data_IF_099224278392
#
_entry.id   IF_099224278392
#
_cell.length_a   1.000
_cell.length_b   1.000
_cell.length_c   1.000
_cell.angle_alpha   90.00
_cell.angle_beta   90.00
_cell.angle_gamma   90.00
#
_symmetry.space_group_name_H-M   'P 1'
#
loop_
_entity.id
_entity.type
_entity.pdbx_description
1 polymer ?
#
# COMPACT_ATOMS: atom_id res chain seq x y z
N UNK A 1 7.48 -4.15 14.57
CA UNK A 1 7.56 -5.39 13.72
C UNK A 1 6.30 -4.90 13.15
N UNK A 2 6.54 -5.82 11.15
CA UNK A 2 5.90 -4.90 10.73
C UNK A 2 6.02 -5.74 9.31
N UNK A 3 5.39 -6.73 8.18
CA UNK A 3 5.64 -6.86 6.95
C UNK A 3 4.86 -5.97 5.80
N UNK A 4 5.51 -5.71 4.61
CA UNK A 4 4.81 -5.05 4.06
C UNK A 4 5.72 -5.07 2.44
N UNK A 5 5.04 -4.69 1.52
CA UNK A 5 4.93 -4.96 0.14
C UNK A 5 5.01 -3.39 -0.32
N UNK A 6 5.89 -3.54 -1.09
CA UNK A 6 6.18 -1.87 -1.70
C UNK A 6 6.14 -2.10 -3.77
N UNK A 7 4.88 -1.43 -4.35
CA UNK A 7 5.05 -1.99 -5.69
C UNK A 7 4.93 -1.24 -6.89
N UNK A 8 4.90 -1.48 -8.08
CA UNK A 8 4.67 -0.76 -9.43
C UNK A 8 3.97 -1.89 -10.37
N UNK A 9 2.37 -1.50 -10.69
CA UNK A 9 2.44 -2.13 -11.83
C UNK A 9 2.89 -2.14 -12.73
N UNK A 10 3.18 -2.72 -13.93
CA UNK A 10 3.89 -2.29 -14.55
C UNK A 10 2.95 -2.22 -16.47
N UNK A 11 1.42 -2.52 -16.19
CA UNK A 11 0.61 -2.39 -17.28
C UNK A 11 -0.25 -0.96 -16.96
N UNK A 12 -0.23 0.03 -15.80
CA UNK A 12 -0.75 0.77 -14.99
C UNK A 12 -0.17 1.46 -15.15
N UNK A 13 0.99 1.17 -14.42
CA UNK A 13 1.93 2.65 -13.81
C UNK A 13 1.36 2.86 -12.30
N UNK A 14 0.79 2.13 -11.74
CA UNK A 14 0.09 1.98 -10.20
C UNK A 14 1.22 2.01 -9.67
N UNK A 15 1.43 2.98 -8.13
CA UNK A 15 2.34 2.67 -7.60
C UNK A 15 1.63 2.31 -6.12
N UNK A 16 2.18 1.58 -4.86
CA UNK A 16 1.34 1.22 -4.08
C UNK A 16 2.48 0.38 -2.82
N UNK A 17 1.42 0.35 -1.63
CA UNK A 17 2.23 -0.41 -0.26
C UNK A 17 1.17 -0.89 0.40
N UNK A 18 0.99 -2.47 0.44
CA UNK A 18 0.16 -3.11 1.30
C UNK A 18 1.54 -3.15 2.85
N UNK A 19 0.78 -2.93 3.74
CA UNK A 19 1.16 -3.30 5.22
C UNK A 19 0.08 -4.16 6.76
N UNK A 20 0.80 -4.54 7.14
CA UNK A 20 0.82 -5.48 8.28
C UNK A 20 1.10 -5.85 9.55
N UNK A 21 0.89 -5.12 10.64
CA UNK A 21 1.79 -5.21 12.00
C UNK A 21 0.80 -5.50 13.13
N UNK A 22 1.52 -5.66 13.68
CA UNK A 22 1.12 -5.75 15.12
C UNK A 22 1.24 -4.47 16.07
N UNK A 23 0.82 -3.50 15.64
CA UNK A 23 1.13 -1.81 16.22
C UNK A 23 -0.41 -1.08 15.67
N UNK A 24 -0.56 -0.61 16.32
CA UNK A 24 -1.77 0.33 15.94
C UNK A 24 -1.77 1.71 14.58
N UNK A 25 -2.47 1.37 13.84
CA UNK A 25 -2.80 2.53 12.29
C UNK A 25 -1.29 2.37 12.04
N UNK A 26 -0.58 1.09 11.57
CA UNK A 26 0.34 1.12 10.92
C UNK A 26 0.64 1.46 9.56
N UNK A 27 -0.56 1.28 8.69
CA UNK A 27 -0.46 2.48 7.63
C UNK A 27 -0.46 3.95 7.57
N UNK A 28 -0.51 4.92 8.41
CA UNK A 28 -0.30 6.11 8.73
C UNK A 28 0.89 6.55 9.04
N UNK A 29 2.16 5.33 9.28
CA UNK A 29 3.40 5.31 9.59
C UNK A 29 4.31 4.93 8.79
N UNK A 30 3.92 3.68 7.98
CA UNK A 30 4.44 3.00 7.21
C UNK A 30 4.76 3.35 5.28
N UNK A 31 3.58 3.98 5.04
CA UNK A 31 3.40 3.90 3.68
C UNK A 31 3.67 5.24 3.06
N UNK A 32 4.49 5.48 2.32
CA UNK A 32 4.74 6.89 1.58
C UNK A 32 4.94 6.79 0.04
N UNK A 33 3.95 6.92 -0.68
CA UNK A 33 3.60 6.52 -2.15
C UNK A 33 3.23 7.94 -2.92
N UNK A 34 3.56 8.30 -3.86
CA UNK A 34 3.54 9.66 -4.69
C UNK A 34 3.14 9.11 -6.09
N UNK A 35 2.38 9.26 -6.98
CA UNK A 35 1.90 8.84 -8.64
C UNK A 35 2.76 9.94 -9.39
N UNK A 36 3.31 8.67 -10.04
CA UNK A 36 4.46 9.24 -11.08
C UNK A 36 5.61 9.17 -10.64
N UNK A 37 6.01 9.12 -9.21
CA UNK A 37 7.54 9.18 -8.64
C UNK A 37 7.89 7.77 -8.02
N UNK A 38 7.25 7.09 -7.25
CA UNK A 38 7.63 6.01 -6.78
C UNK A 38 6.34 5.59 -5.73
N UNK A 39 6.68 3.94 -4.33
CA UNK A 39 6.25 3.98 -3.15
C UNK A 39 7.58 3.43 -2.39
N UNK A 40 6.83 3.82 -1.55
CA UNK A 40 8.32 3.25 0.04
C UNK A 40 7.47 2.93 0.85
N UNK A 41 8.18 1.93 1.73
CA UNK A 41 7.54 1.50 3.17
C UNK A 41 9.07 1.55 4.19
N UNK A 42 8.61 2.39 4.92
CA UNK A 42 9.47 2.52 6.07
C UNK A 42 9.35 2.46 7.45
N UNK A 43 10.00 1.25 8.19
CA UNK A 43 9.41 0.39 9.05
C UNK A 43 10.57 -0.01 10.11
N UNK A 44 10.15 -0.72 10.44
CA UNK A 44 10.89 -1.15 11.88
C UNK A 44 10.98 -0.42 13.18
N UNK A 45 12.40 -0.08 13.59
CA UNK A 45 12.44 1.65 14.26
C UNK A 45 12.01 2.84 13.63
N UNK A 46 10.77 3.10 13.07
CA UNK A 46 10.53 4.06 11.91
C UNK A 46 11.42 5.48 11.93
N UNK A 47 11.53 6.02 11.08
CA UNK A 47 12.19 7.07 10.55
C UNK A 47 11.20 7.50 9.34
N UNK A 48 10.29 8.46 9.55
CA UNK A 48 9.34 9.51 8.73
C UNK A 48 10.52 9.63 7.44
N UNK A 49 11.34 10.49 7.73
CA UNK A 49 11.79 11.26 6.77
C UNK A 49 12.56 10.13 5.90
N UNK A 50 12.69 8.82 6.35
CA UNK A 50 13.21 8.25 5.29
C UNK A 50 12.45 8.01 3.95
N UNK A 51 11.20 7.75 4.20
CA UNK A 51 10.11 7.95 2.97
C UNK A 51 9.91 8.97 2.02
N UNK A 52 10.17 9.97 3.50
CA UNK A 52 9.76 11.40 2.83
C UNK A 52 10.83 11.96 2.06
N UNK A 53 12.12 11.54 1.83
CA UNK A 53 13.02 12.49 1.75
C UNK A 53 13.71 11.86 0.36
N UNK A 54 13.21 10.08 0.22
CA UNK A 54 13.42 9.29 -0.89
C UNK A 54 12.26 9.15 -2.07
N UNK A 55 11.39 9.55 -1.37
CA UNK A 55 9.89 10.49 -2.81
C UNK A 55 10.79 11.62 -3.11
N UNK A 56 11.34 12.08 -2.61
CA UNK A 56 11.92 13.78 -2.84
C UNK A 56 13.09 13.20 -3.95
N UNK A 57 13.72 12.86 -3.65
CA UNK A 57 15.03 12.43 -4.16
C UNK A 57 14.49 11.46 -5.88
N UNK A 58 13.30 10.86 -5.66
CA UNK A 58 12.91 9.86 -6.76
C UNK A 58 12.30 10.98 -7.62
N UNK A 59 11.68 12.09 -7.14
CA UNK A 59 11.34 12.90 -7.63
C UNK A 59 12.62 14.06 -8.74
N UNK A 60 13.63 14.24 -8.04
CA UNK A 60 14.45 14.65 -8.93
C UNK A 60 15.31 14.15 -9.88
N UNK A 61 14.38 12.55 -10.14
CA UNK A 61 15.17 11.73 -10.99
C UNK A 61 16.26 10.62 -10.38
N UNK A 62 16.38 10.88 -9.15
CA UNK A 62 17.05 9.71 -9.07
C UNK A 62 16.92 8.53 -8.94
N UNK A 63 17.20 6.89 -9.73
CA UNK A 63 16.76 5.66 -9.28
C UNK A 63 16.56 5.27 -7.61
N UNK A 64 15.80 4.27 -7.70
CA UNK A 64 15.26 3.78 -6.41
C UNK A 64 16.90 3.55 -5.50
N UNK A 65 17.75 2.64 -6.16
CA UNK A 65 19.25 2.71 -5.58
C UNK A 65 19.72 3.60 -4.70
N UNK A 66 19.59 4.73 -5.66
CA UNK A 66 20.69 5.75 -5.17
C UNK A 66 20.42 6.55 -4.41
N UNK A 67 18.55 6.96 -4.25
CA UNK A 67 17.73 7.80 -3.45
C UNK A 67 17.41 7.07 -2.01
N UNK A 68 17.66 5.68 -2.21
CA UNK A 68 17.67 4.94 -0.63
C UNK A 68 19.29 4.86 0.00
N UNK A 69 20.22 4.68 -0.73
CA UNK A 69 21.54 4.75 -0.36
C UNK A 69 21.79 6.20 0.29
N UNK A 70 21.53 7.26 -0.42
CA UNK A 70 21.65 8.24 0.05
C UNK A 70 20.90 9.08 1.81
N UNK A 71 19.72 8.48 1.50
CA UNK A 71 18.89 8.63 2.40
C UNK A 71 19.32 7.88 3.72
N UNK A 72 19.73 6.39 3.82
CA UNK A 72 20.38 5.47 4.47
C UNK A 72 21.27 5.72 4.76
N UNK A 73 22.46 6.78 4.47
CA UNK A 73 23.98 6.96 4.83
C UNK A 73 23.88 8.30 6.26
N UNK A 74 22.73 9.01 5.42
CA UNK A 74 22.46 10.00 6.67
C UNK A 74 21.72 9.41 7.82
N UNK A 75 21.40 8.64 8.06
CA UNK A 75 20.52 8.05 9.32
C UNK A 75 21.48 7.32 9.74
N UNK A 76 22.02 8.15 11.38
CA UNK A 76 23.00 8.00 12.13
C UNK A 76 22.35 6.18 13.12
N UNK A 77 20.93 5.81 12.80
CA UNK A 77 20.12 5.30 13.62
C UNK A 77 19.64 3.88 12.35
N UNK A 78 20.62 4.23 11.10
CA UNK A 78 20.38 3.24 10.21
C UNK A 78 20.10 1.70 10.51
N UNK A 79 21.30 1.05 11.28
CA UNK A 79 20.75 -0.48 11.64
C UNK A 79 19.67 -0.59 12.35
N UNK A 80 18.91 0.25 12.92
CA UNK A 80 17.91 0.32 13.45
C UNK A 80 16.21 -0.08 12.40
N UNK A 81 16.66 0.36 11.02
CA UNK A 81 15.81 0.63 10.09
C UNK A 81 15.69 -0.42 9.27
N UNK A 82 14.28 -0.35 8.44
CA UNK A 82 13.89 -1.27 7.35
C UNK A 82 13.23 -0.64 6.25
N UNK A 83 13.76 -0.56 5.03
CA UNK A 83 13.05 0.53 4.12
C UNK A 83 13.50 -0.15 3.06
N UNK A 84 12.15 -0.17 2.03
CA UNK A 84 11.93 -0.35 0.53
C UNK A 84 11.55 0.63 -0.05
N UNK A 85 11.96 0.64 -1.60
CA UNK A 85 11.17 1.85 -2.47
C UNK A 85 11.32 0.62 -4.05
N UNK A 86 9.99 1.23 -4.58
CA UNK A 86 10.00 1.40 -5.95
C UNK A 86 9.95 2.53 -7.03
N UNK A 87 10.72 2.31 -7.95
CA UNK A 87 10.48 4.21 -8.87
C UNK A 87 9.65 3.88 -9.85
N UNK A 88 9.27 5.26 -10.47
CA UNK A 88 8.14 5.09 -11.99
C UNK A 88 8.69 4.38 -12.92
N UNK A 89 10.26 3.95 -12.56
CA UNK A 89 10.10 3.00 -13.98
C UNK A 89 10.36 1.62 -13.31
N UNK A 90 9.80 1.31 -12.01
CA UNK A 90 9.75 -0.25 -11.83
C UNK A 90 11.13 -0.67 -11.07
N UNK A 91 12.29 0.06 -10.83
CA UNK A 91 13.83 -0.38 -10.02
C UNK A 91 13.46 -0.46 -8.97
N UNK A 92 13.55 -1.17 -8.32
CA UNK A 92 13.92 -1.45 -6.32
C UNK A 92 15.37 -1.53 -5.63
N UNK A 93 14.55 -1.49 -4.82
CA UNK A 93 15.62 -1.17 -4.17
C UNK A 93 15.46 -1.19 -1.94
N UNK A 94 16.38 -2.37 -1.63
CA UNK A 94 15.70 -2.54 -0.17
C UNK A 94 17.05 -2.39 0.74
N UNK A 95 16.63 -1.72 1.96
CA UNK A 95 17.28 -2.20 3.29
C UNK A 95 17.00 -2.83 4.88
N UNK A 96 17.88 -3.65 5.04
CA UNK A 96 17.56 -4.13 6.32
C UNK A 96 18.66 -4.09 7.44
N UNK A 97 17.95 -3.16 8.04
CA UNK A 97 19.61 -2.58 9.19
C UNK A 97 20.03 -3.95 10.22
N UNK A 98 21.30 -4.35 10.05
CA UNK A 98 21.99 -5.44 11.40
C UNK A 98 21.57 -5.21 12.80
N UNK A 99 20.63 -4.19 13.37
CA UNK A 99 19.61 -4.14 14.40
C UNK A 99 17.90 -4.24 14.41
N UNK A 100 17.94 -4.86 13.02
CA UNK A 100 16.67 -5.36 13.06
C UNK A 100 16.18 -6.66 13.81
N UNK A 101 15.34 -6.65 14.68
CA UNK A 101 15.01 -8.23 15.58
C UNK A 101 14.59 -8.98 14.51
N UNK A 102 15.21 -10.42 14.65
CA UNK A 102 15.20 -10.94 13.81
C UNK A 102 13.23 -11.89 14.32
N UNK A 103 13.24 -12.94 13.31
CA UNK A 103 13.37 -12.65 11.49
C UNK A 103 13.13 -11.18 11.04
N UNK A 104 14.18 -10.62 10.17
CA UNK A 104 14.17 -9.65 9.56
C UNK A 104 14.90 -9.88 8.28
N UNK A 105 14.23 -9.76 6.70
CA UNK A 105 14.50 -9.34 5.50
C UNK A 105 13.53 -9.17 4.73
N UNK A 106 14.47 -9.17 3.52
CA UNK A 106 13.62 -8.90 2.03
C UNK A 106 13.66 -9.64 1.73
N UNK A 107 12.79 -9.86 -0.04
CA UNK A 107 12.97 -10.29 -1.12
C UNK A 107 12.57 -9.31 -2.46
N UNK A 108 13.22 -9.11 -3.28
CA UNK A 108 13.15 -8.04 -4.40
C UNK A 108 12.71 -8.97 -5.31
N UNK A 109 11.88 -8.11 -6.62
CA UNK A 109 11.19 -8.84 -7.60
C UNK A 109 11.46 -8.05 -8.58
N UNK A 110 10.95 -8.08 -9.80
CA UNK A 110 10.60 -6.94 -10.76
C UNK A 110 9.33 -6.01 -10.38
N UNK A 111 9.87 -4.80 -10.26
CA UNK A 111 8.72 -3.76 -9.62
C UNK A 111 7.96 -3.89 -8.58
N UNK A 112 8.51 -4.98 -7.53
CA UNK A 112 8.11 -4.84 -5.90
C UNK A 112 9.58 -5.30 -5.47
N UNK A 113 9.47 -4.97 -3.59
CA UNK A 113 9.84 -5.47 -2.67
C UNK A 113 8.76 -6.23 -1.45
N UNK A 114 9.26 -7.10 -0.99
CA UNK A 114 8.40 -7.76 0.22
C UNK A 114 9.32 -7.97 1.58
N UNK A 115 8.72 -6.88 2.42
CA UNK A 115 10.05 -6.76 3.32
C UNK A 115 9.06 -7.26 4.71
N UNK A 116 10.25 -7.41 5.81
CA UNK A 116 9.68 -7.75 7.05
C UNK A 116 10.63 -7.75 8.41
N UNK A 117 10.14 -7.81 9.41
CA UNK A 117 11.51 -7.53 10.79
C UNK A 117 10.40 -8.58 11.73
N UNK A 118 10.78 -9.12 12.56
CA UNK A 118 10.55 -9.71 13.74
C UNK A 118 8.96 -10.57 13.55
N UNK A 119 9.65 -11.10 12.36
CA UNK A 119 8.38 -12.16 11.23
C UNK A 119 8.57 -13.67 12.41
N UNK A 120 7.44 -14.55 11.85
CA UNK A 120 7.78 -15.96 11.64
C UNK A 120 9.06 -16.58 11.46
N UNK A 121 9.03 -16.28 10.44
CA UNK A 121 10.30 -16.72 9.73
C UNK A 121 10.24 -16.05 8.02
N UNK A 122 11.52 -15.79 7.16
CA UNK A 122 11.64 -15.81 6.00
C UNK A 122 10.16 -16.07 4.77
N UNK A 123 10.29 -17.53 5.32
CA UNK A 123 8.72 -18.15 4.54
C UNK A 123 7.72 -16.71 4.69
N UNK A 124 7.59 -15.64 5.42
CA UNK A 124 6.46 -14.56 5.27
C UNK A 124 6.65 -13.83 3.92
N UNK A 125 8.09 -13.38 3.91
CA UNK A 125 8.06 -12.78 2.65
C UNK A 125 8.45 -12.92 1.49
N UNK A 126 8.52 -14.55 1.16
CA UNK A 126 8.72 -15.51 0.56
C UNK A 126 7.09 -15.94 -0.33
N UNK A 127 6.47 -16.13 0.78
CA UNK A 127 4.85 -16.25 0.36
C UNK A 127 4.34 -15.33 -0.50
N UNK A 128 4.60 -13.77 0.56
CA UNK A 128 4.18 -12.74 -0.38
C UNK A 128 4.36 -12.49 -1.49
N UNK A 129 5.59 -12.79 -2.07
CA UNK A 129 6.68 -12.34 -2.97
C UNK A 129 6.04 -13.24 -4.23
N UNK A 130 5.06 -14.94 -3.63
CA UNK A 130 4.82 -15.85 -5.06
C UNK A 130 3.62 -15.22 -5.07
N UNK A 131 2.70 -14.85 -4.08
CA UNK A 131 1.28 -14.80 -4.30
C UNK A 131 1.57 -12.95 -5.15
N UNK A 132 2.30 -12.25 -4.74
CA UNK A 132 2.35 -11.40 -5.73
C UNK A 132 2.42 -11.42 -7.43
N UNK A 133 3.47 -12.57 -7.57
CA UNK A 133 3.90 -12.87 -8.69
C UNK A 133 2.86 -13.68 -9.95
N UNK A 134 2.14 -14.43 -8.98
CA UNK A 134 1.14 -15.11 -9.29
C UNK A 134 0.43 -14.87 -9.88
N UNK A 135 -0.61 -13.38 -9.19
CA UNK A 135 -1.68 -12.76 -9.61
C UNK A 135 -1.39 -11.46 -10.46
N UNK A 136 -0.11 -11.59 -11.53
CA UNK A 136 -0.19 -10.81 -12.97
C UNK A 136 -1.05 -10.28 -13.04
N UNK A 137 -2.11 -10.95 -13.49
CA UNK A 137 -3.73 -10.45 -14.20
C UNK A 137 -4.53 -9.68 -13.70
N UNK A 138 -4.47 -9.41 -11.96
CA UNK A 138 -4.74 -8.43 -10.94
C UNK A 138 -4.60 -7.24 -10.84
N UNK A 139 -5.36 -6.05 -10.72
CA UNK A 139 -5.05 -4.73 -10.59
C UNK A 139 -3.91 -4.72 -9.50
N UNK A 140 -3.45 -3.49 -8.80
CA UNK A 140 -2.42 -4.10 -8.22
C UNK A 140 -3.22 -3.59 -6.80
N UNK A 141 -3.94 -2.65 -6.73
CA UNK A 141 -4.49 -3.52 -4.82
C UNK A 141 -4.85 -4.59 -4.54
N UNK A 142 -5.61 -5.67 -5.48
CA UNK A 142 -5.79 -6.83 -5.18
C UNK A 142 -4.35 -7.71 -5.24
N UNK A 143 -3.72 -7.78 -6.07
CA UNK A 143 -2.39 -8.17 -5.75
C UNK A 143 -1.18 -7.57 -4.79
N UNK A 144 -1.39 -6.32 -3.96
CA UNK A 144 -0.84 -6.24 -2.72
C UNK A 144 -2.03 -6.90 -1.79
N UNK A 145 -3.18 -6.78 -1.82
CA UNK A 145 -4.19 -7.20 -0.97
C UNK A 145 -3.62 -9.10 -0.53
N UNK A 146 -3.40 -9.53 -1.60
CA UNK A 146 -3.27 -11.11 -1.84
C UNK A 146 -1.70 -11.78 -1.34
N UNK A 147 -0.92 -10.72 -1.68
CA UNK A 147 0.40 -10.61 -1.00
C UNK A 147 0.46 -10.63 0.66
N UNK A 148 -0.74 -9.83 1.13
CA UNK A 148 -0.81 -9.61 2.93
C UNK A 148 -1.38 -10.67 3.13
N UNK A 149 -2.33 -10.81 2.66
CA UNK A 149 -2.89 -12.53 3.21
C UNK A 149 -2.30 -13.64 2.87
N UNK A 150 -1.25 -13.95 1.99
CA UNK A 150 0.11 -15.16 1.40
C UNK A 150 1.05 -14.37 2.89
N UNK A 151 1.42 -13.52 3.23
CA UNK A 151 2.63 -13.51 4.59
C UNK A 151 1.85 -13.74 5.72
N UNK A 152 0.57 -12.81 6.27
CA UNK A 152 -0.26 -13.80 7.34
C UNK A 152 -0.20 -15.07 7.60
N UNK A 153 -0.58 -15.72 6.65
CA UNK A 153 -1.18 -17.10 6.28
C UNK A 153 0.32 -17.97 6.72
N UNK A 154 1.83 -17.63 6.06
CA UNK A 154 2.66 -18.04 6.49
C UNK A 154 3.18 -17.96 7.80
N UNK A 155 2.48 -16.72 8.77
CA UNK A 155 2.75 -16.49 10.00
C UNK A 155 2.88 -15.24 10.40
N UNK A 156 2.89 -14.27 9.74
CA UNK A 156 3.22 -12.95 9.59
C UNK A 156 3.98 -12.73 10.66
N UNK A 157 3.32 -11.47 11.92
CA UNK A 157 4.15 -10.65 12.73
C UNK A 157 3.97 -11.64 14.26
N UNK A 158 4.88 -12.05 14.77
CA UNK A 158 5.30 -13.05 15.42
C UNK A 158 4.71 -12.73 16.90
N UNK A 159 4.52 -11.36 17.46
CA UNK A 159 3.77 -10.81 18.10
C UNK A 159 2.15 -10.93 18.19
N UNK A 160 1.36 -11.39 17.04
CA UNK A 160 0.04 -11.36 16.66
C UNK A 160 0.05 -10.16 15.54
N UNK A 161 -1.24 -10.02 15.65
CA UNK A 161 -2.20 -8.92 14.65
C UNK A 161 -2.99 -7.44 15.21
N UNK A 162 -2.74 -6.70 14.80
CA UNK A 162 -3.75 -5.55 14.90
C UNK A 162 -4.32 -4.63 14.02
N UNK A 163 -2.86 -4.63 12.75
CA UNK A 163 -3.57 -2.83 11.67
C UNK A 163 -2.91 -3.59 10.48
N UNK A 164 -3.47 -3.29 9.42
CA UNK A 164 -3.49 -3.29 8.05
C UNK A 164 -3.76 -1.84 7.05
N UNK A 165 -2.99 -1.92 6.13
CA UNK A 165 -3.36 -0.82 5.49
C UNK A 165 -3.05 -1.43 3.97
N UNK A 166 -3.63 -0.81 3.07
CA UNK A 166 -3.15 -0.57 1.50
C UNK A 166 -3.25 0.85 1.23
N UNK A 167 -2.68 1.20 0.10
CA UNK A 167 -2.10 2.94 0.12
C UNK A 167 -1.72 3.09 -1.69
N UNK A 168 -2.57 3.02 -2.47
CA UNK A 168 -2.45 3.03 -4.06
C UNK A 168 -2.79 4.50 -4.47
N UNK A 169 -1.77 4.69 -5.51
CA UNK A 169 -2.21 6.04 -6.23
C UNK A 169 -1.91 5.41 -7.99
N UNK A 170 -2.45 6.19 -8.48
CA UNK A 170 -2.44 5.88 -10.16
C UNK A 170 -1.96 7.28 -10.80
N UNK A 171 -2.36 8.23 -11.77
CA UNK A 171 -2.29 9.19 -12.36
C UNK A 171 -2.43 10.47 -11.52
N UNK A 172 -3.23 10.40 -10.61
CA UNK A 172 -3.07 11.45 -9.39
C UNK A 172 -2.87 11.75 -8.30
N UNK A 173 -2.70 12.88 -7.62
CA UNK A 173 -1.73 12.33 -6.41
C UNK A 173 -2.78 12.53 -5.03
N UNK A 174 -4.04 12.03 -5.01
CA UNK A 174 -4.92 11.65 -4.23
C UNK A 174 -5.01 9.89 -4.27
N UNK A 175 -5.06 9.36 -3.42
CA UNK A 175 -4.93 7.99 -3.80
C UNK A 175 -6.30 7.26 -4.75
N UNK A 176 -5.82 6.38 -5.24
CA UNK A 176 -6.76 5.29 -5.67
C UNK A 176 -7.60 4.62 -4.89
N UNK A 177 -6.69 4.29 -4.23
CA UNK A 177 -7.11 3.28 -3.17
C UNK A 177 -6.35 3.53 -1.60
N UNK A 178 -7.48 4.01 -0.71
CA UNK A 178 -6.44 4.03 0.44
C UNK A 178 -7.01 3.28 1.64
N UNK A 179 -6.83 2.22 1.93
CA UNK A 179 -7.89 1.24 3.23
C UNK A 179 -7.30 1.25 4.27
N UNK A 180 -7.88 1.27 5.74
CA UNK A 180 -6.93 1.49 6.49
C UNK A 180 -7.93 0.27 7.73
N UNK A 181 -7.26 -0.65 8.29
CA UNK A 181 -7.55 -0.81 9.69
C UNK A 181 -6.59 -0.17 10.74
N UNK A 182 -7.13 -0.12 11.19
CA UNK A 182 -6.43 0.89 12.20
C UNK A 182 -6.38 -0.07 13.68
N UNK A 183 -7.07 -0.68 14.27
CA UNK A 183 -7.26 -1.82 15.30
C UNK A 183 -8.20 -3.12 15.00
N UNK A 184 -7.61 -3.96 14.77
CA UNK A 184 -8.83 -5.04 14.59
C UNK A 184 -7.82 -6.81 14.97
N UNK A 185 -8.10 -7.64 15.43
CA UNK A 185 -8.19 -8.88 16.38
C UNK A 185 -7.32 -9.54 14.54
N UNK A 186 -8.08 -9.43 13.56
CA UNK A 186 -7.95 -10.31 12.05
C UNK A 186 -7.97 -8.99 10.94
N UNK A 187 -6.60 -8.24 11.09
CA UNK A 187 -6.70 -6.64 10.20
C UNK A 187 -6.60 -7.05 8.43
N UNK A 188 -5.77 -8.33 7.98
CA UNK A 188 -6.02 -8.37 6.80
C UNK A 188 -7.21 -8.97 6.52
N UNK A 189 -7.42 -9.63 7.07
CA UNK A 189 -9.21 -10.51 6.94
C UNK A 189 -10.54 -8.88 6.62
N UNK A 190 -10.34 -8.29 7.94
CA UNK A 190 -11.05 -6.60 7.69
C UNK A 190 -10.89 -6.12 6.37
N UNK A 191 -9.61 -5.84 6.11
CA UNK A 191 -8.84 -5.31 4.93
C UNK A 191 -9.14 -5.54 3.60
N UNK A 192 -9.38 -6.65 3.64
CA UNK A 192 -10.30 -8.00 2.12
C UNK A 192 -11.27 -7.54 2.20
N UNK A 193 -12.22 -7.46 3.37
CA UNK A 193 -13.80 -7.17 3.65
C UNK A 193 -13.81 -5.87 3.15
N UNK A 194 -13.06 -4.86 3.49
CA UNK A 194 -13.17 -3.84 3.33
C UNK A 194 -12.85 -3.00 1.62
N UNK A 195 -11.92 -3.89 1.47
CA UNK A 195 -11.66 -4.06 -0.23
C UNK A 195 -12.73 -4.66 -1.19
N UNK A 196 -13.38 -5.54 -1.12
CA UNK A 196 -14.59 -5.78 -1.25
C UNK A 196 -15.68 -5.01 -1.34
N UNK A 197 -15.92 -3.83 -0.22
CA UNK A 197 -16.64 -2.53 0.05
C UNK A 197 -15.97 -1.57 -1.10
N UNK A 198 -14.69 -1.75 -0.74
CA UNK A 198 -14.65 0.00 -2.17
C UNK A 198 -14.58 -0.38 -3.49
N UNK A 199 -14.16 -1.42 -4.19
CA UNK A 199 -14.90 -2.29 -5.52
C UNK A 199 -16.08 -2.35 -5.79
N UNK A 200 -17.15 -2.36 -5.16
CA UNK A 200 -18.63 -2.44 -5.28
C UNK A 200 -19.14 -0.94 -5.34
N UNK A 201 -18.68 0.08 -4.63
CA UNK A 201 -19.15 1.28 -3.82
C UNK A 201 -18.25 2.50 -3.69
N UNK A 202 -16.75 2.27 -4.50
CA UNK A 202 -16.27 3.97 -4.31
C UNK A 202 -15.51 3.80 -6.03
N UNK A 203 -14.43 2.63 -5.94
CA UNK A 203 -14.05 2.37 -7.32
C UNK A 203 -14.97 3.00 -8.25
N UNK A 204 -15.79 2.51 -8.87
CA UNK A 204 -16.65 3.20 -9.82
C UNK A 204 -16.78 4.37 -10.03
N UNK A 205 -16.79 4.87 -9.09
CA UNK A 205 -16.59 6.53 -9.01
C UNK A 205 -15.18 7.18 -9.61
N UNK A 206 -13.92 6.21 -9.22
CA UNK A 206 -12.59 6.92 -9.50
C UNK A 206 -13.03 7.55 -11.08
N UNK A 207 -13.43 7.27 -12.06
CA UNK A 207 -13.17 7.46 -13.61
C UNK A 207 -14.04 9.11 -13.27
N UNK A 208 -14.95 9.52 -12.63
CA UNK A 208 -15.71 10.72 -12.28
C UNK A 208 -14.80 11.54 -10.97
N UNK A 209 -13.55 11.28 -10.88
CA UNK A 209 -13.03 12.07 -9.69
C UNK A 209 -12.09 13.59 -10.50
N UNK A 210 -12.09 14.58 -10.01
CA UNK A 210 -11.26 15.29 -11.31
C UNK A 210 -9.63 15.29 -11.90
N UNK A 211 -9.68 15.48 -12.83
CA UNK A 211 -7.71 15.50 -12.89
C UNK A 211 -6.98 16.27 -13.05
N UNK A 212 -5.99 16.66 -12.46
CA UNK A 212 -5.29 17.81 -12.52
C UNK A 212 -5.26 18.82 -13.97
N UNK A 213 -5.35 18.50 -15.13
CA UNK A 213 -5.40 19.01 -16.27
C UNK A 213 -7.25 19.49 -16.86
N UNK A 214 -8.00 18.77 -15.79
CA UNK A 214 -9.29 18.73 -15.96
C UNK A 214 -10.03 18.55 -14.62
N UNK A 215 -10.45 20.05 -14.31
CA UNK A 215 -10.81 19.83 -13.17
C UNK A 215 -12.42 19.80 -13.20
N UNK A 216 -12.97 20.34 -14.21
CA UNK A 216 -14.41 19.95 -14.71
C UNK A 216 -15.01 18.16 -14.34
N UNK A 217 -15.18 17.51 -13.70
CA UNK A 217 -15.81 16.30 -14.10
C UNK A 217 -17.06 16.60 -15.44
N UNK A 218 -17.10 15.70 -16.16
CA UNK A 218 -17.95 15.49 -17.30
C UNK A 218 -19.39 15.91 -16.13
N UNK A 219 -19.64 16.94 -16.61
CA UNK A 219 -20.60 17.09 -15.91
C UNK A 219 -22.32 16.44 -15.42
N UNK A 220 -22.68 15.81 -17.15
CA UNK A 220 -23.19 14.95 -17.08
C UNK A 220 -23.21 13.75 -16.24
N UNK A 221 -21.95 13.21 -16.31
CA UNK A 221 -21.70 12.05 -15.09
C UNK A 221 -22.04 12.05 -13.71
N UNK A 222 -21.48 13.63 -13.36
CA UNK A 222 -21.56 13.96 -12.00
C UNK A 222 -23.41 14.32 -11.78
N UNK A 223 -24.33 14.32 -12.86
CA UNK A 223 -25.57 14.50 -12.88
C UNK A 223 -26.13 13.17 -12.41
N UNK A 224 -25.75 12.03 -13.39
CA UNK A 224 -26.10 10.87 -13.18
C UNK A 224 -25.60 10.25 -12.11
N UNK A 225 -24.50 10.75 -11.55
CA UNK A 225 -24.32 10.01 -10.14
C UNK A 225 -24.79 10.84 -9.41
N UNK A 226 -25.27 12.18 -8.89
CA UNK A 226 -26.63 12.48 -8.22
C UNK A 226 -27.60 11.95 -8.52
N UNK A 227 -28.39 11.76 -9.39
CA UNK A 227 -29.44 11.25 -9.74
C UNK A 227 -29.26 9.48 -9.19
N UNK A 228 -28.42 8.57 -9.30
CA UNK A 228 -28.38 7.17 -8.80
C UNK A 228 -27.98 7.19 -7.14
N UNK A 229 -27.90 8.54 -6.44
CA UNK A 229 -27.68 8.23 -4.99
C UNK A 229 -29.56 8.88 -4.73
N UNK A 230 -29.93 9.92 -5.26
CA UNK A 230 -31.22 10.24 -5.04
C UNK A 230 -32.07 9.12 -4.81
N UNK A 231 -31.97 7.88 -6.31
CA UNK A 231 -32.99 6.82 -6.54
C UNK A 231 -32.61 5.72 -5.30
N UNK A 232 -31.46 5.83 -4.89
CA UNK A 232 -31.13 4.71 -4.02
C UNK A 232 -31.62 5.16 -2.38
N UNK A 233 -31.62 6.13 -2.40
CA UNK A 233 -31.91 7.27 -1.28
C UNK A 233 -33.44 7.11 -0.77
N UNK A 234 -34.25 6.97 -1.69
CA UNK A 234 -35.46 6.76 -1.86
C UNK A 234 -36.19 5.66 -2.36
N UNK A 235 -35.49 4.43 -2.60
CA UNK A 235 -35.66 2.68 -2.11
C UNK A 235 -35.59 2.94 -1.13
N UNK A 236 -34.20 3.20 -0.32
CA UNK A 236 -34.33 3.05 1.73
C UNK A 236 -35.54 3.43 2.25
N UNK A 237 -35.89 4.67 1.77
CA UNK A 237 -36.32 5.12 2.37
C UNK A 237 -38.35 4.68 2.59
N UNK A 238 -38.21 4.21 1.48
CA UNK A 238 -39.44 3.33 1.28
C UNK A 238 -39.70 1.75 1.84
N UNK A 239 -38.29 1.38 1.41
CA UNK A 239 -38.45 0.10 2.60
C UNK A 239 -38.42 -0.13 4.16
N UNK A 240 -38.18 1.30 4.61
CA UNK A 240 -37.96 1.38 5.51
C UNK A 240 -39.29 2.07 6.30
N UNK A 241 -40.51 2.71 5.53
CA UNK A 241 -41.88 2.70 6.05
C UNK A 241 -42.49 1.37 5.65
N UNK A 242 -42.06 0.38 5.04
CA UNK A 242 -42.95 -1.18 5.29
C UNK A 242 -42.20 -1.83 6.40
N UNK A 243 -41.17 -1.15 7.11
CA UNK A 243 -41.33 -2.34 8.69
C UNK A 243 -41.52 -1.67 9.66
#
# INVERSE_FOLDING_TARGET
MTFSIVARCPRTGMLGVGVSSKALATGSAVAYVRAGVGAIASQAFVNPYLGIDSLQLLEQGLPASRALERVIESDRGRDLRQVAAVDAEGNTAAFTGSGCIDWAGHVEGGGYVCLGNILAGEDVVKEMARAFEGSVEEELPERLLLALEAGQEAGGDRRGRQSAALYVVHTEEYPYCDLRVDDHPEPVEELRRLFEVYRREDEPFMQYMPRRDDFTPEWEAALRFRDLIAEALEEETATAKER
#
